data_IF_424522968937
#
_entry.id   IF_424522968937
#
_cell.length_a   1.000
_cell.length_b   1.000
_cell.length_c   1.000
_cell.angle_alpha   90.00
_cell.angle_beta   90.00
_cell.angle_gamma   90.00
#
_symmetry.space_group_name_H-M   'P 1'
#
loop_
_entity.id
_entity.type
_entity.pdbx_description
1 polymer ?
#
# COMPACT_ATOMS: atom_id res chain seq x y z
N UNK A 1 -11.92 -19.92 -10.65
CA UNK A 1 -13.27 -20.52 -10.64
C UNK A 1 -13.05 -20.78 -9.14
N UNK A 2 -14.83 -20.59 -8.69
CA UNK A 2 -14.94 -20.52 -7.48
C UNK A 2 -15.60 -21.42 -6.91
N UNK A 3 -15.80 -22.22 -5.89
CA UNK A 3 -16.64 -23.33 -5.78
C UNK A 3 -17.04 -23.45 -4.17
N UNK A 4 -18.60 -23.60 -4.47
CA UNK A 4 -19.72 -23.95 -3.28
C UNK A 4 -20.45 -24.86 -3.15
N UNK A 5 -20.96 -25.01 -1.76
CA UNK A 5 -21.88 -26.25 -1.70
C UNK A 5 -22.83 -25.60 -0.01
N UNK A 6 -24.15 -25.26 -0.63
CA UNK A 6 -25.54 -24.73 -0.48
C UNK A 6 -25.97 -25.91 0.15
N UNK A 7 -25.98 -26.40 1.20
CA UNK A 7 -26.50 -27.76 1.83
C UNK A 7 -27.55 -27.04 2.95
N UNK A 8 -29.13 -27.50 2.63
CA UNK A 8 -29.90 -27.12 3.47
C UNK A 8 -30.38 -28.97 4.04
N UNK A 9 -30.78 -29.31 5.06
CA UNK A 9 -30.78 -30.63 5.08
C UNK A 9 -32.27 -31.30 4.90
N UNK A 10 -32.00 -32.85 4.25
CA UNK A 10 -33.20 -33.48 3.49
C UNK A 10 -34.37 -34.17 4.69
N UNK A 11 -35.28 -34.48 4.27
CA UNK A 11 -36.04 -35.16 4.10
C UNK A 11 -37.08 -36.11 2.87
N UNK A 12 -36.59 -37.20 2.97
CA UNK A 12 -37.10 -38.08 1.47
C UNK A 12 -38.70 -37.81 0.83
N UNK A 13 -38.79 -37.46 -0.03
CA UNK A 13 -40.00 -37.45 -0.88
C UNK A 13 -40.35 -37.62 -2.28
N UNK A 14 -41.08 -38.53 -2.59
CA UNK A 14 -41.70 -39.25 -3.43
C UNK A 14 -40.81 -38.97 -4.68
N UNK A 15 -41.25 -40.05 -5.71
CA UNK A 15 -40.63 -40.51 -7.28
C UNK A 15 -41.60 -39.56 -8.64
N UNK A 16 -40.21 -38.87 -8.95
CA UNK A 16 -40.24 -38.09 -10.08
C UNK A 16 -41.66 -38.13 -10.97
N UNK A 17 -42.33 -39.03 -10.98
CA UNK A 17 -43.48 -39.08 -12.05
C UNK A 17 -44.71 -38.46 -11.65
N UNK A 18 -45.18 -37.86 -10.34
CA UNK A 18 -46.17 -37.48 -9.76
C UNK A 18 -46.37 -36.09 -9.38
N UNK A 19 -44.74 -35.15 -9.64
CA UNK A 19 -45.33 -33.72 -9.63
C UNK A 19 -44.79 -32.87 -10.93
N UNK A 20 -44.38 -33.86 -12.19
CA UNK A 20 -44.20 -32.85 -13.47
C UNK A 20 -46.25 -32.67 -13.96
N UNK A 21 -46.66 -34.12 -13.38
CA UNK A 21 -47.82 -34.44 -14.28
C UNK A 21 -49.00 -33.21 -12.99
N UNK A 22 -48.54 -32.69 -12.05
CA UNK A 22 -49.36 -31.68 -10.95
C UNK A 22 -48.86 -29.79 -11.63
N UNK A 23 -48.13 -30.11 -12.25
CA UNK A 23 -47.12 -28.77 -12.47
C UNK A 23 -47.78 -28.39 -13.70
N UNK A 24 -47.85 -26.94 -14.18
CA UNK A 24 -48.35 -26.00 -14.88
C UNK A 24 -48.08 -26.74 -16.46
N UNK A 25 -48.72 -26.73 -17.46
CA UNK A 25 -48.55 -27.66 -18.91
C UNK A 25 -46.81 -26.92 -19.18
N UNK A 26 -47.25 -25.60 -19.06
CA UNK A 26 -45.98 -24.92 -20.37
C UNK A 26 -44.52 -24.85 -19.56
N UNK A 27 -44.85 -25.09 -18.23
CA UNK A 27 -43.38 -25.08 -17.57
C UNK A 27 -43.09 -26.89 -17.24
N UNK A 28 -43.76 -27.76 -17.72
CA UNK A 28 -43.57 -29.41 -17.96
C UNK A 28 -43.30 -29.60 -19.08
N UNK A 29 -43.52 -28.24 -20.08
CA UNK A 29 -43.16 -28.54 -21.60
C UNK A 29 -41.29 -27.83 -21.56
N UNK A 30 -41.40 -27.13 -20.99
CA UNK A 30 -39.72 -26.53 -20.80
C UNK A 30 -38.81 -27.36 -20.37
N UNK A 31 -39.39 -27.99 -19.23
CA UNK A 31 -38.70 -29.75 -18.58
C UNK A 31 -37.91 -30.53 -19.86
N UNK A 32 -38.56 -30.26 -21.00
CA UNK A 32 -37.94 -30.93 -22.08
C UNK A 32 -36.86 -30.02 -22.62
N UNK A 33 -36.35 -29.13 -22.53
CA UNK A 33 -35.45 -28.32 -22.79
C UNK A 33 -34.03 -29.09 -22.87
N UNK A 34 -33.04 -29.18 -23.42
CA UNK A 34 -32.09 -29.59 -23.40
C UNK A 34 -30.30 -28.92 -23.06
N UNK A 35 -30.25 -28.73 -22.03
CA UNK A 35 -29.03 -28.02 -21.25
C UNK A 35 -27.53 -28.88 -21.99
N UNK A 36 -27.02 -28.17 -21.55
CA UNK A 36 -25.24 -28.69 -21.73
C UNK A 36 -24.94 -29.01 -20.47
N UNK A 37 -24.40 -30.53 -20.68
CA UNK A 37 -23.70 -31.34 -19.16
C UNK A 37 -22.31 -31.19 -19.73
N UNK A 38 -21.45 -30.52 -18.50
CA UNK A 38 -20.04 -30.41 -18.93
C UNK A 38 -19.51 -30.70 -17.26
N UNK A 39 -18.12 -31.13 -17.23
CA UNK A 39 -17.59 -31.31 -16.23
C UNK A 39 -16.75 -30.10 -15.45
N UNK A 40 -16.26 -30.22 -13.93
CA UNK A 40 -16.03 -29.49 -13.72
C UNK A 40 -14.80 -28.39 -14.72
N UNK A 41 -14.13 -27.90 -15.28
CA UNK A 41 -13.77 -27.40 -16.04
C UNK A 41 -14.30 -27.01 -17.26
N UNK A 42 -15.57 -26.78 -17.05
CA UNK A 42 -16.45 -26.50 -18.51
C UNK A 42 -16.29 -27.14 -19.87
N UNK A 43 -15.69 -28.30 -19.84
CA UNK A 43 -15.70 -29.48 -20.69
C UNK A 43 -16.94 -29.90 -21.45
N UNK A 44 -17.70 -29.85 -22.27
CA UNK A 44 -18.79 -30.68 -22.88
C UNK A 44 -18.89 -32.15 -22.50
N UNK A 45 -19.50 -32.16 -22.17
CA UNK A 45 -20.16 -33.96 -21.98
C UNK A 45 -20.90 -34.17 -22.64
N UNK A 46 -22.06 -33.77 -23.03
CA UNK A 46 -23.44 -33.94 -24.13
C UNK A 46 -24.40 -33.04 -23.88
N UNK A 47 -25.70 -33.47 -24.51
CA UNK A 47 -26.80 -33.27 -23.89
C UNK A 47 -27.29 -33.70 -22.63
N UNK A 48 -27.93 -33.15 -21.75
CA UNK A 48 -28.83 -33.37 -20.40
C UNK A 48 -30.28 -32.85 -20.76
N UNK A 49 -31.45 -33.47 -20.10
CA UNK A 49 -32.70 -32.91 -20.59
C UNK A 49 -32.38 -31.61 -18.93
N UNK A 50 -33.26 -31.03 -19.19
CA UNK A 50 -33.70 -29.95 -17.77
C UNK A 50 -33.95 -30.89 -16.84
N UNK A 51 -35.04 -31.26 -16.88
CA UNK A 51 -35.50 -32.44 -15.94
C UNK A 51 -34.21 -33.24 -15.17
N UNK A 52 -33.21 -34.06 -16.01
CA UNK A 52 -32.21 -34.89 -15.62
C UNK A 52 -30.99 -33.55 -14.87
N UNK A 53 -31.59 -32.41 -15.05
CA UNK A 53 -29.94 -31.57 -15.16
C UNK A 53 -30.84 -30.85 -13.29
N UNK A 54 -31.91 -31.15 -12.85
CA UNK A 54 -32.70 -30.45 -11.65
C UNK A 54 -33.00 -31.18 -10.72
N UNK A 55 -32.57 -32.88 -11.16
CA UNK A 55 -34.25 -33.49 -10.33
C UNK A 55 -32.65 -34.44 -9.24
N UNK A 56 -32.95 -34.87 -8.22
CA UNK A 56 -32.00 -34.41 -7.45
C UNK A 56 -31.48 -35.92 -6.97
N UNK A 57 -31.89 -36.93 -7.99
CA UNK A 57 -31.28 -38.43 -8.23
C UNK A 57 -30.50 -38.32 -8.97
N UNK A 58 -30.12 -37.35 -10.16
CA UNK A 58 -29.28 -36.97 -11.34
C UNK A 58 -28.47 -35.80 -10.97
N UNK A 59 -28.91 -34.61 -10.88
CA UNK A 59 -28.18 -33.74 -10.47
C UNK A 59 -27.02 -33.63 -11.64
N UNK A 60 -27.39 -33.50 -12.82
CA UNK A 60 -26.23 -33.50 -13.84
C UNK A 60 -25.40 -32.03 -13.89
N UNK A 61 -24.52 -31.98 -13.79
CA UNK A 61 -23.56 -30.73 -13.94
C UNK A 61 -23.66 -30.18 -15.01
N UNK A 62 -24.12 -28.95 -15.12
CA UNK A 62 -24.31 -28.56 -16.31
C UNK A 62 -24.01 -26.70 -16.45
N UNK A 63 -24.15 -26.48 -17.79
CA UNK A 63 -23.98 -25.05 -17.79
C UNK A 63 -24.91 -23.84 -17.82
N UNK A 64 -24.63 -23.16 -16.80
CA UNK A 64 -25.65 -21.88 -16.54
C UNK A 64 -25.02 -20.81 -16.99
N UNK A 65 -26.37 -19.47 -16.25
CA UNK A 65 -25.83 -17.95 -16.41
C UNK A 65 -26.76 -17.22 -15.49
N UNK A 66 -26.45 -16.49 -14.91
CA UNK A 66 -26.61 -15.18 -14.00
C UNK A 66 -26.48 -13.85 -14.71
N UNK A 67 -27.52 -13.34 -14.88
CA UNK A 67 -27.40 -11.86 -15.56
C UNK A 67 -27.57 -11.32 -14.51
N UNK A 68 -26.72 -9.97 -14.23
CA UNK A 68 -27.40 -9.00 -13.67
C UNK A 68 -27.21 -7.53 -14.28
N UNK A 69 -28.59 -7.00 -14.87
CA UNK A 69 -28.45 -6.08 -15.67
C UNK A 69 -28.73 -4.51 -14.47
N UNK A 70 -27.78 -3.43 -14.54
CA UNK A 70 -28.41 -2.19 -14.01
C UNK A 70 -29.40 -1.10 -14.71
N UNK A 71 -29.65 -0.38 -14.01
CA UNK A 71 -30.29 0.61 -14.43
C UNK A 71 -29.41 2.06 -15.12
N UNK A 72 -29.77 2.75 -15.93
CA UNK A 72 -29.16 3.92 -15.84
C UNK A 72 -28.35 4.51 -14.51
N UNK A 73 -29.51 4.95 -13.81
CA UNK A 73 -28.73 4.92 -12.58
C UNK A 73 -28.03 4.03 -11.21
N UNK A 74 -28.26 2.91 -12.38
CA UNK A 74 -26.81 2.00 -11.45
C UNK A 74 -27.60 1.09 -10.32
N UNK A 75 -29.43 1.12 -10.29
CA UNK A 75 -29.73 -0.03 -9.30
C UNK A 75 -30.05 -1.03 -10.02
N UNK A 76 -29.45 -2.30 -9.62
CA UNK A 76 -29.71 -3.43 -9.62
C UNK A 76 -31.00 -4.35 -9.98
N UNK A 77 -31.89 -4.84 -11.17
CA UNK A 77 -32.99 -5.04 -11.31
C UNK A 77 -32.96 -6.62 -10.97
N UNK A 78 -34.00 -6.25 -10.04
CA UNK A 78 -34.15 -8.16 -9.30
C UNK A 78 -35.38 -8.24 -10.27
N UNK A 79 -35.55 -10.01 -10.13
CA UNK A 79 -36.89 -10.46 -10.28
C UNK A 79 -37.36 -11.27 -9.42
N UNK A 80 -38.81 -11.53 -9.08
CA UNK A 80 -39.30 -12.43 -8.36
C UNK A 80 -40.14 -13.79 -9.11
N UNK A 81 -39.48 -14.71 -9.13
CA UNK A 81 -39.75 -15.97 -9.82
C UNK A 81 -41.29 -16.04 -9.79
N UNK A 82 -41.99 -16.29 -10.92
CA UNK A 82 -43.27 -16.74 -10.38
C UNK A 82 -43.39 -17.94 -9.86
N UNK A 83 -44.95 -18.40 -9.39
CA UNK A 83 -45.07 -19.38 -8.38
C UNK A 83 -45.62 -20.57 -9.13
N UNK A 84 -45.58 -20.20 -10.25
CA UNK A 84 -45.71 -21.44 -11.35
C UNK A 84 -44.41 -22.12 -11.93
N UNK A 85 -42.95 -21.84 -11.36
CA UNK A 85 -41.69 -22.25 -11.81
C UNK A 85 -41.29 -23.37 -10.83
N UNK A 86 -41.15 -24.77 -11.63
CA UNK A 86 -40.67 -25.80 -10.99
C UNK A 86 -39.43 -25.46 -9.98
N UNK A 87 -38.24 -25.26 -10.09
CA UNK A 87 -37.40 -24.57 -9.13
C UNK A 87 -37.47 -23.05 -8.27
N UNK A 88 -37.43 -23.61 -7.58
CA UNK A 88 -37.53 -21.83 -6.48
C UNK A 88 -38.66 -21.20 -6.35
N UNK A 89 -39.67 -21.22 -6.50
CA UNK A 89 -41.00 -20.59 -6.92
C UNK A 89 -41.20 -19.24 -5.50
N UNK A 90 -41.53 -17.99 -6.32
CA UNK A 90 -41.57 -16.62 -5.44
C UNK A 90 -40.89 -16.49 -4.96
N UNK A 91 -38.81 -16.92 -5.52
CA UNK A 91 -38.10 -16.21 -4.62
C UNK A 91 -37.53 -15.15 -5.31
N UNK A 92 -36.92 -14.15 -4.87
CA UNK A 92 -36.60 -12.83 -5.73
C UNK A 92 -35.12 -13.22 -6.11
N UNK A 93 -34.51 -13.01 -7.42
CA UNK A 93 -33.11 -13.54 -7.67
C UNK A 93 -32.73 -12.39 -8.64
N UNK A 94 -31.18 -12.41 -8.96
CA UNK A 94 -30.95 -11.60 -10.40
C UNK A 94 -31.88 -11.57 -11.03
N UNK A 95 -31.71 -10.33 -12.16
CA UNK A 95 -31.96 -10.24 -13.53
C UNK A 95 -33.03 -11.22 -14.50
N UNK A 96 -31.75 -12.40 -15.06
CA UNK A 96 -32.51 -13.18 -15.10
C UNK A 96 -31.10 -14.26 -14.95
N UNK A 97 -31.87 -15.83 -15.10
CA UNK A 97 -30.77 -16.64 -14.24
C UNK A 97 -31.69 -18.00 -15.55
N UNK A 98 -31.02 -18.45 -16.18
CA UNK A 98 -31.46 -19.93 -17.25
C UNK A 98 -29.93 -20.87 -17.52
N UNK A 99 -30.05 -21.09 -18.45
CA UNK A 99 -29.43 -22.20 -19.20
C UNK A 99 -29.17 -21.89 -20.94
N UNK A 100 -27.67 -22.23 -21.33
CA UNK A 100 -27.73 -22.61 -22.75
C UNK A 100 -28.18 -23.21 -23.51
N UNK A 101 -28.70 -23.50 -24.52
CA UNK A 101 -29.42 -24.93 -24.31
C UNK A 101 -28.34 -25.90 -25.60
N UNK A 102 -28.18 -26.92 -25.90
CA UNK A 102 -27.23 -28.17 -26.48
C UNK A 102 -28.02 -27.78 -27.80
N UNK A 103 -27.50 -26.37 -28.70
CA UNK A 103 -27.90 -26.09 -30.03
C UNK A 103 -26.56 -25.53 -30.65
N UNK A 104 -26.28 -25.27 -31.99
CA UNK A 104 -24.87 -24.66 -32.44
C UNK A 104 -24.56 -23.32 -31.93
N UNK A 105 -25.38 -22.04 -31.95
CA UNK A 105 -25.48 -20.96 -31.31
C UNK A 105 -25.23 -20.46 -29.72
N UNK A 106 -25.15 -21.30 -28.87
CA UNK A 106 -25.60 -21.63 -27.39
C UNK A 106 -24.18 -22.56 -26.64
N UNK A 107 -23.80 -23.62 -27.85
CA UNK A 107 -22.98 -24.38 -27.49
C UNK A 107 -21.56 -24.01 -27.04
N UNK A 108 -21.07 -22.57 -27.79
CA UNK A 108 -19.63 -22.35 -27.57
C UNK A 108 -19.11 -21.13 -26.65
N UNK A 109 -18.96 -21.82 -25.00
CA UNK A 109 -18.59 -20.64 -24.36
C UNK A 109 -19.12 -19.88 -23.85
N UNK A 110 -18.60 -18.93 -23.57
CA UNK A 110 -18.87 -17.43 -23.33
C UNK A 110 -20.06 -17.08 -24.40
N UNK A 111 -19.61 -16.65 -25.71
CA UNK A 111 -20.52 -16.65 -26.75
C UNK A 111 -21.76 -16.95 -26.87
N UNK A 112 -21.60 -18.56 -26.41
CA UNK A 112 -22.94 -19.23 -26.53
C UNK A 112 -23.71 -18.61 -25.68
N UNK A 113 -22.88 -18.24 -24.27
CA UNK A 113 -23.71 -17.97 -22.74
C UNK A 113 -24.61 -16.54 -22.86
N UNK A 114 -23.81 -15.99 -24.01
CA UNK A 114 -23.80 -14.35 -23.35
C UNK A 114 -25.40 -14.54 -25.14
N UNK A 115 -25.67 -15.49 -26.41
CA UNK A 115 -26.64 -15.91 -26.58
C UNK A 115 -27.93 -15.99 -25.93
N UNK A 116 -27.80 -17.09 -25.03
CA UNK A 116 -28.67 -17.44 -24.50
C UNK A 116 -29.07 -16.43 -23.52
N UNK A 117 -28.44 -15.74 -22.75
CA UNK A 117 -28.51 -14.91 -22.01
C UNK A 117 -29.52 -13.63 -22.86
N UNK A 118 -29.32 -13.14 -23.71
CA UNK A 118 -30.18 -12.39 -24.67
C UNK A 118 -31.48 -13.06 -24.75
N UNK A 119 -31.47 -14.06 -25.68
CA UNK A 119 -32.53 -14.75 -25.49
C UNK A 119 -33.76 -15.02 -24.47
N UNK A 120 -32.78 -15.07 -22.96
CA UNK A 120 -33.80 -15.58 -22.35
C UNK A 120 -34.36 -14.11 -21.39
N UNK A 121 -33.37 -13.10 -21.27
CA UNK A 121 -33.86 -11.78 -20.97
C UNK A 121 -35.48 -11.71 -21.66
N UNK A 122 -34.74 -11.60 -23.14
CA UNK A 122 -36.36 -10.87 -23.97
C UNK A 122 -37.45 -12.31 -23.82
N UNK A 123 -37.12 -13.21 -23.25
CA UNK A 123 -38.20 -13.90 -22.99
C UNK A 123 -38.77 -14.15 -21.46
N UNK A 124 -38.33 -13.87 -20.62
CA UNK A 124 -38.60 -13.52 -19.24
C UNK A 124 -39.09 -11.86 -19.14
N UNK A 125 -38.27 -11.24 -19.71
CA UNK A 125 -38.56 -9.96 -19.10
C UNK A 125 -39.00 -8.70 -20.35
N UNK A 126 -39.36 -9.29 -21.61
CA UNK A 126 -40.18 -8.62 -22.95
C UNK A 126 -38.88 -7.51 -23.22
N UNK A 127 -37.41 -7.43 -22.84
CA UNK A 127 -37.45 -5.85 -22.88
C UNK A 127 -36.72 -5.68 -24.52
N UNK A 128 -36.90 -6.94 -25.35
CA UNK A 128 -36.15 -6.67 -27.11
C UNK A 128 -34.88 -6.40 -27.31
N UNK A 129 -34.64 -6.38 -28.18
CA UNK A 129 -32.90 -6.49 -28.80
C UNK A 129 -31.99 -5.84 -27.58
N UNK A 130 -31.06 -6.56 -27.64
CA UNK A 130 -30.09 -6.17 -26.53
C UNK A 130 -28.82 -6.58 -27.81
N UNK A 131 -27.49 -5.56 -27.39
CA UNK A 131 -26.52 -5.80 -28.24
C UNK A 131 -25.54 -6.81 -27.82
N UNK A 132 -25.22 -7.75 -27.96
CA UNK A 132 -24.24 -8.89 -27.63
C UNK A 132 -22.81 -8.59 -26.83
N UNK A 133 -22.43 -7.27 -27.45
CA UNK A 133 -21.06 -6.38 -26.84
C UNK A 133 -21.19 -5.67 -25.34
N UNK A 134 -22.70 -5.76 -25.41
CA UNK A 134 -23.21 -4.95 -23.89
C UNK A 134 -23.36 -5.88 -22.90
N UNK A 135 -23.08 -7.22 -22.98
CA UNK A 135 -23.31 -8.21 -22.70
C UNK A 135 -21.73 -8.78 -21.98
N UNK A 136 -21.52 -8.70 -20.77
CA UNK A 136 -20.42 -8.84 -20.54
C UNK A 136 -20.00 -9.95 -19.93
N UNK A 137 -19.17 -11.01 -19.98
CA UNK A 137 -18.84 -12.03 -18.79
C UNK A 137 -18.33 -11.47 -18.01
N UNK A 138 -18.13 -11.64 -16.58
CA UNK A 138 -17.32 -11.66 -15.73
C UNK A 138 -16.51 -12.88 -14.84
N UNK A 139 -17.10 -13.79 -14.87
CA UNK A 139 -16.64 -15.04 -14.50
C UNK A 139 -17.71 -16.15 -13.84
N UNK A 140 -17.01 -17.51 -13.76
CA UNK A 140 -17.91 -18.41 -13.54
C UNK A 140 -17.52 -19.04 -12.08
N UNK A 141 -18.93 -19.99 -11.64
CA UNK A 141 -18.74 -19.93 -10.23
C UNK A 141 -19.83 -21.51 -10.45
N UNK A 142 -18.91 -22.39 -9.38
CA UNK A 142 -19.67 -23.88 -9.59
C UNK A 142 -20.22 -23.57 -8.36
N UNK A 143 -21.58 -24.07 -8.07
CA UNK A 143 -22.11 -23.86 -6.84
C UNK A 143 -23.48 -25.77 -7.00
N UNK A 144 -23.70 -25.71 -5.81
CA UNK A 144 -25.01 -26.74 -5.90
C UNK A 144 -26.24 -26.18 -4.67
N UNK A 145 -27.48 -26.46 -5.23
CA UNK A 145 -27.97 -26.13 -4.58
C UNK A 145 -29.79 -26.99 -4.16
N UNK A 146 -30.43 -27.20 -3.32
CA UNK A 146 -31.07 -28.01 -2.93
C UNK A 146 -32.61 -27.52 -2.70
N UNK A 147 -33.80 -27.35 -3.33
CA UNK A 147 -35.10 -27.26 -2.89
C UNK A 147 -35.20 -28.14 -1.31
N UNK A 148 -35.76 -27.40 0.02
CA UNK A 148 -36.16 -28.04 0.71
C UNK A 148 -37.35 -28.65 0.17
N UNK A 149 -37.85 -30.19 1.01
CA UNK A 149 -39.02 -31.11 0.63
C UNK A 149 -39.42 -31.13 -0.82
N UNK A 150 -38.43 -31.23 -1.79
CA UNK A 150 -38.74 -31.10 -2.97
C UNK A 150 -38.23 -31.75 -4.17
N UNK A 151 -37.98 -32.89 -4.67
CA UNK A 151 -37.06 -33.90 -5.51
C UNK A 151 -36.34 -32.83 -6.89
N UNK A 152 -36.23 -31.39 -6.31
CA UNK A 152 -35.45 -30.53 -7.40
C UNK A 152 -34.48 -29.59 -6.70
N UNK A 153 -33.37 -29.77 -6.81
CA UNK A 153 -31.87 -28.35 -7.36
C UNK A 153 -31.72 -27.53 -8.05
N UNK A 154 -30.28 -27.16 -8.38
CA UNK A 154 -29.31 -26.70 -9.10
C UNK A 154 -28.38 -27.49 -9.01
N UNK A 155 -27.42 -27.73 -10.04
CA UNK A 155 -26.07 -27.89 -9.79
C UNK A 155 -25.18 -27.86 -11.46
N UNK A 156 -24.68 -26.24 -11.22
CA UNK A 156 -24.48 -25.21 -12.55
C UNK A 156 -23.18 -24.80 -12.68
N UNK A 157 -22.32 -25.06 -13.69
CA UNK A 157 -21.45 -23.97 -13.95
C UNK A 157 -21.88 -22.64 -14.84
N UNK A 158 -22.08 -21.88 -13.77
CA UNK A 158 -22.85 -20.51 -13.64
C UNK A 158 -21.45 -19.74 -14.08
N UNK A 159 -22.10 -19.06 -15.30
CA UNK A 159 -21.45 -17.81 -16.11
C UNK A 159 -22.51 -16.56 -15.15
N UNK A 160 -21.55 -15.76 -14.72
CA UNK A 160 -22.32 -14.40 -14.15
C UNK A 160 -21.69 -13.44 -15.75
N UNK A 161 -22.62 -12.73 -16.10
CA UNK A 161 -23.07 -11.45 -16.84
C UNK A 161 -23.25 -9.88 -16.58
N UNK A 162 -22.72 -9.49 -16.79
CA UNK A 162 -23.20 -7.85 -16.29
C UNK A 162 -24.33 -7.14 -17.60
N UNK A 163 -25.03 -6.90 -17.34
CA UNK A 163 -25.71 -5.81 -18.80
C UNK A 163 -25.67 -4.50 -17.76
N UNK A 164 -25.61 -3.60 -18.45
CA UNK A 164 -25.53 -1.93 -18.30
C UNK A 164 -26.65 -1.44 -18.99
N UNK A 165 -27.32 -0.04 -18.16
CA UNK A 165 -28.21 1.23 -18.94
C UNK A 165 -29.30 0.02 -19.67
N UNK A 166 -29.82 -0.80 -18.73
CA UNK A 166 -31.41 -1.20 -18.79
C UNK A 166 -32.37 -0.16 -18.81
N UNK A 167 -32.87 0.20 -19.01
CA UNK A 167 -34.40 0.70 -18.64
C UNK A 167 -35.32 0.43 -18.67
N UNK A 168 -36.02 0.62 -17.02
CA UNK A 168 -37.33 -0.67 -16.70
C UNK A 168 -38.61 -0.16 -17.35
N UNK A 169 -38.24 0.33 -18.22
CA UNK A 169 -39.72 1.24 -19.05
C UNK A 169 -39.58 0.38 -20.10
N UNK A 170 -38.87 -0.62 -20.39
CA UNK A 170 -38.66 -1.61 -21.74
C UNK A 170 -39.30 -3.14 -21.42
N UNK A 171 -39.29 -3.05 -19.79
CA UNK A 171 -39.60 -4.39 -19.15
C UNK A 171 -40.79 -4.52 -19.15
N UNK A 172 -41.39 -6.02 -20.28
CA UNK A 172 -42.77 -6.60 -20.34
C UNK A 172 -42.73 -7.78 -20.03
N UNK A 173 -43.09 -8.14 -18.43
CA UNK A 173 -43.07 -9.33 -17.96
C UNK A 173 -43.72 -10.89 -18.66
N UNK A 174 -42.75 -11.62 -18.64
CA UNK A 174 -43.93 -12.67 -18.96
C UNK A 174 -44.49 -13.58 -17.70
N UNK A 175 -45.50 -13.35 -17.30
CA UNK A 175 -46.34 -13.79 -15.90
C UNK A 175 -46.16 -15.36 -15.27
N UNK A 176 -45.99 -16.38 -16.67
CA UNK A 176 -45.52 -17.31 -16.58
C UNK A 176 -43.71 -18.11 -15.57
N UNK A 177 -43.05 -16.56 -15.87
CA UNK A 177 -41.56 -16.92 -16.16
C UNK A 177 -41.69 -16.16 -14.90
N UNK A 178 -42.41 -14.79 -14.66
CA UNK A 178 -41.88 -13.80 -13.66
C UNK A 178 -43.02 -13.19 -13.14
N UNK A 179 -42.91 -13.08 -11.54
CA UNK A 179 -44.51 -12.45 -10.90
C UNK A 179 -44.24 -10.67 -10.30
N UNK A 180 -42.89 -10.26 -10.20
CA UNK A 180 -42.79 -9.00 -9.72
C UNK A 180 -40.97 -8.08 -10.41
N UNK A 181 -40.80 -7.35 -10.62
CA UNK A 181 -39.44 -7.31 -10.99
C UNK A 181 -39.30 -5.54 -10.04
N UNK A 182 -37.81 -5.66 -9.49
CA UNK A 182 -37.58 -4.63 -8.82
C UNK A 182 -36.72 -3.88 -9.01
N UNK A 183 -36.34 -2.79 -8.96
CA UNK A 183 -34.76 -2.03 -9.26
C UNK A 183 -34.31 -1.57 -8.02
N UNK A 184 -33.42 -2.04 -7.29
CA UNK A 184 -32.79 -1.55 -6.00
C UNK A 184 -31.36 -0.98 -5.97
N UNK A 185 -30.59 -0.13 -4.66
CA UNK A 185 -29.48 0.54 -4.58
C UNK A 185 -28.87 -1.08 -4.21
N UNK A 186 -27.92 -0.86 -4.50
CA UNK A 186 -26.48 -1.99 -3.58
C UNK A 186 -26.94 -1.76 -2.30
N UNK A 187 -26.79 -0.99 -1.50
CA UNK A 187 -27.10 -0.79 0.04
C UNK A 187 -28.84 -1.11 0.47
N UNK A 188 -29.86 -0.94 -0.23
CA UNK A 188 -30.66 -1.47 -0.20
C UNK A 188 -30.90 -3.24 -0.06
N UNK A 189 -30.03 -3.74 -1.10
CA UNK A 189 -30.46 -4.70 -1.20
C UNK A 189 -30.03 -5.43 -0.27
N UNK A 190 -28.79 -4.95 0.41
CA UNK A 190 -27.63 -5.90 1.73
C UNK A 190 -28.59 -5.75 2.74
N UNK A 191 -29.61 -4.24 3.23
CA UNK A 191 -30.40 -4.23 4.32
C UNK A 191 -31.84 -5.38 3.83
N UNK A 192 -31.85 -5.69 2.84
CA UNK A 192 -33.25 -6.52 2.52
C UNK A 192 -32.78 -8.28 2.61
N UNK A 193 -31.62 -8.60 2.28
CA UNK A 193 -31.20 -9.65 2.45
C UNK A 193 -31.16 -10.04 3.48
N UNK A 194 -30.58 -9.13 4.47
CA UNK A 194 -29.76 -9.12 5.90
C UNK A 194 -31.66 -9.63 6.73
N UNK A 195 -32.54 -9.15 6.65
CA UNK A 195 -34.04 -8.58 7.12
C UNK A 195 -34.83 -10.19 6.68
N UNK A 196 -34.79 -10.59 5.57
CA UNK A 196 -35.39 -11.37 5.20
C UNK A 196 -34.46 -12.72 4.19
N UNK A 197 -33.78 -13.60 4.47
CA UNK A 197 -32.61 -14.18 3.93
C UNK A 197 -34.19 -15.21 3.10
N UNK A 198 -34.52 -15.90 3.46
CA UNK A 198 -35.31 -16.78 2.65
C UNK A 198 -36.39 -15.96 1.60
N UNK A 199 -36.59 -15.35 1.52
CA UNK A 199 -36.91 -14.15 0.56
C UNK A 199 -35.89 -14.49 -1.03
N UNK A 200 -35.25 -15.08 -1.22
CA UNK A 200 -34.15 -14.79 -2.33
C UNK A 200 -33.59 -16.11 -2.50
N UNK A 201 -33.08 -16.28 -3.87
CA UNK A 201 -32.23 -17.54 -4.04
C UNK A 201 -31.31 -17.86 -3.53
N UNK A 202 -30.90 -19.22 -3.37
CA UNK A 202 -29.57 -19.70 -2.83
C UNK A 202 -28.27 -18.74 -3.57
N UNK A 203 -28.41 -18.59 -5.31
CA UNK A 203 -27.39 -18.15 -5.58
C UNK A 203 -27.09 -16.86 -5.86
N UNK A 204 -28.39 -16.34 -5.64
CA UNK A 204 -28.02 -14.23 -5.35
C UNK A 204 -27.93 -14.09 -4.07
N UNK A 205 -28.13 -14.88 -2.51
CA UNK A 205 -27.57 -14.75 -1.45
C UNK A 205 -26.14 -14.95 -1.53
N UNK A 206 -25.74 -16.00 -2.62
CA UNK A 206 -24.17 -16.72 -2.55
C UNK A 206 -23.48 -15.51 -3.44
N UNK A 207 -23.30 -14.89 -4.25
CA UNK A 207 -23.01 -13.65 -4.93
C UNK A 207 -22.57 -12.75 -4.39
N UNK A 208 -23.98 -12.23 -3.33
CA UNK A 208 -23.96 -11.23 -2.10
C UNK A 208 -22.84 -11.39 -1.31
N UNK A 209 -22.75 -12.51 -0.50
CA UNK A 209 -22.08 -12.95 0.54
C UNK A 209 -20.33 -12.98 0.02
N UNK A 210 -20.64 -13.03 -1.28
CA UNK A 210 -19.00 -13.09 -2.01
C UNK A 210 -18.37 -11.74 -1.93
N UNK A 211 -19.16 -11.07 -2.14
CA UNK A 211 -18.89 -9.56 -2.19
C UNK A 211 -18.89 -9.27 -4.09
N UNK A 212 -19.00 -10.36 -4.66
CA UNK A 212 -19.14 -10.59 -6.36
C UNK A 212 -19.75 -8.60 -6.86
N UNK A 213 -20.47 -8.14 -6.09
CA UNK A 213 -21.61 -7.29 -6.86
C UNK A 213 -20.83 -6.45 -6.63
N UNK A 214 -20.11 -5.86 -5.46
CA UNK A 214 -19.56 -4.90 -4.78
C UNK A 214 -17.97 -4.61 -6.07
N UNK A 215 -17.79 -5.43 -6.15
CA UNK A 215 -16.49 -5.75 -8.11
C UNK A 215 -16.73 -5.44 -8.90
N UNK A 216 -18.26 -5.91 -9.29
CA UNK A 216 -18.86 -5.45 -10.41
C UNK A 216 -19.68 -3.75 -10.42
N UNK A 217 -20.22 -3.53 -9.55
CA UNK A 217 -20.77 -1.96 -8.94
C UNK A 217 -19.45 -0.99 -9.64
N UNK A 218 -20.09 0.16 -11.12
CA UNK A 218 -18.71 1.12 -11.12
C UNK A 218 -18.60 2.34 -10.21
N UNK A 219 -19.40 2.16 -9.04
CA UNK A 219 -19.18 3.15 -8.09
C UNK A 219 -17.66 2.84 -7.23
N UNK A 220 -17.19 1.12 -7.36
CA UNK A 220 -16.31 1.02 -6.35
C UNK A 220 -15.30 1.36 -7.42
N UNK A 221 -14.88 1.45 -8.81
CA UNK A 221 -14.19 1.82 -9.57
C UNK A 221 -14.02 3.18 -9.54
N UNK A 222 -14.76 4.28 -8.87
CA UNK A 222 -14.26 5.44 -8.72
C UNK A 222 -13.47 5.55 -7.58
N UNK A 223 -12.19 5.51 -8.07
CA UNK A 223 -11.23 6.48 -7.08
C UNK A 223 -12.05 7.90 -6.29
N UNK A 224 -11.97 7.75 -5.17
CA UNK A 224 -12.82 8.40 -4.42
C UNK A 224 -12.09 10.00 -4.33
N UNK A 225 -12.56 10.95 -4.38
CA UNK A 225 -11.64 12.17 -4.82
C UNK A 225 -10.36 12.17 -3.64
N UNK A 226 -10.65 11.63 -1.58
CA UNK A 226 -9.93 11.01 -1.10
C UNK A 226 -9.23 9.98 -1.51
N UNK A 227 -8.94 9.06 -2.19
CA UNK A 227 -7.66 7.96 -2.50
C UNK A 227 -7.33 8.70 -3.46
N UNK A 228 -7.63 9.81 -4.99
CA UNK A 228 -6.82 10.23 -5.46
C UNK A 228 -5.93 11.29 -4.66
N UNK A 229 -6.55 11.85 -3.70
CA UNK A 229 -5.39 12.90 -2.76
C UNK A 229 -4.44 12.26 -2.54
N UNK A 230 -5.35 11.32 -1.44
CA UNK A 230 -3.71 9.72 -0.57
C UNK A 230 -2.92 9.34 -1.71
N UNK A 231 -2.98 9.17 -3.24
CA UNK A 231 -2.23 8.78 -3.71
C UNK A 231 -1.22 9.83 -4.32
N UNK A 232 -1.42 11.34 -4.43
CA UNK A 232 -0.73 12.33 -5.10
C UNK A 232 -0.42 12.68 -3.43
N UNK A 233 -0.22 12.38 -2.21
CA UNK A 233 0.51 12.77 -0.84
C UNK A 233 1.46 11.92 -0.98
N UNK A 234 1.02 10.62 -1.07
CA UNK A 234 2.02 9.56 -0.95
C UNK A 234 2.93 9.41 -1.97
N UNK A 235 2.90 10.02 -3.27
CA UNK A 235 3.47 10.04 -3.91
C UNK A 235 4.56 11.39 -3.87
N UNK A 236 3.57 12.26 -3.60
CA UNK A 236 5.19 13.27 -3.25
C UNK A 236 5.56 13.47 -2.32
N UNK A 237 5.44 12.69 -0.95
CA UNK A 237 6.35 11.98 0.16
C UNK A 237 7.57 11.06 -0.41
N UNK A 238 7.09 10.43 -1.27
CA UNK A 238 8.41 9.42 -2.09
C UNK A 238 9.39 10.10 -2.92
N UNK A 239 8.83 10.84 -3.46
CA UNK A 239 9.40 12.00 -4.26
C UNK A 239 10.38 12.55 -3.39
N UNK A 240 9.79 13.46 -2.32
CA UNK A 240 10.65 14.17 -1.68
C UNK A 240 11.57 13.34 -0.62
N UNK A 241 11.34 12.03 -0.19
CA UNK A 241 12.12 11.25 0.30
C UNK A 241 13.37 10.91 -0.39
N UNK A 242 13.12 10.43 -1.93
CA UNK A 242 13.89 10.08 -3.08
C UNK A 242 15.13 11.47 -3.35
N UNK A 243 14.58 12.44 -3.17
CA UNK A 243 15.68 13.91 -3.75
C UNK A 243 16.25 13.88 -2.17
N UNK A 244 15.45 14.12 -0.99
CA UNK A 244 16.56 13.87 0.57
C UNK A 244 17.85 13.06 0.32
N UNK A 245 17.27 11.64 -0.02
CA UNK A 245 18.54 10.72 -0.52
C UNK A 245 19.24 11.10 -1.07
N UNK A 246 19.36 11.50 -2.46
CA UNK A 246 20.16 11.88 -3.62
C UNK A 246 20.98 13.31 -2.98
N UNK A 247 20.47 14.05 -2.37
CA UNK A 247 21.05 15.05 -1.80
C UNK A 247 22.14 14.45 -0.73
N UNK A 248 22.14 14.02 0.23
CA UNK A 248 22.32 13.19 1.10
C UNK A 248 23.99 12.01 0.37
N UNK A 249 23.88 11.44 -0.70
CA UNK A 249 24.84 10.60 -0.95
C UNK A 249 25.50 11.56 -1.82
N UNK A 250 25.26 12.64 -2.04
CA UNK A 250 26.19 13.82 -2.63
C UNK A 250 27.01 13.88 -2.16
N UNK A 251 26.82 14.03 -1.18
CA UNK A 251 27.79 14.88 0.13
C UNK A 251 28.85 14.28 0.32
N UNK A 252 28.66 12.68 0.40
CA UNK A 252 29.52 11.52 0.77
C UNK A 252 31.23 11.52 0.02
N UNK A 253 30.95 12.23 -1.43
CA UNK A 253 32.15 12.53 -2.26
C UNK A 253 32.80 13.68 -2.31
N UNK A 254 32.29 14.62 -1.30
CA UNK A 254 33.15 16.13 -1.28
C UNK A 254 34.28 15.89 -0.18
N UNK A 255 35.22 16.14 -0.91
CA UNK A 255 36.70 16.06 -0.10
C UNK A 255 36.48 17.65 0.38
N UNK A 256 37.26 17.22 2.10
CA UNK A 256 36.91 18.18 3.02
C UNK A 256 37.87 19.07 3.73
N UNK A 257 39.06 18.27 3.29
CA UNK A 257 40.55 18.36 3.83
C UNK A 257 41.59 19.19 3.65
N UNK A 258 40.74 20.23 2.11
CA UNK A 258 42.28 21.17 1.61
C UNK A 258 41.24 22.37 2.09
N UNK A 259 41.87 23.04 3.54
CA UNK A 259 41.81 24.29 3.84
C UNK A 259 43.36 25.28 3.90
N UNK A 260 43.55 25.95 3.75
CA UNK A 260 44.79 26.92 3.70
C UNK A 260 44.26 27.49 5.32
N UNK A 261 45.06 27.18 6.11
CA UNK A 261 45.08 27.63 7.53
C UNK A 261 46.85 27.30 7.93
N UNK A 262 46.97 28.68 8.51
CA UNK A 262 48.05 29.70 9.43
C UNK A 262 47.92 29.45 10.34
N UNK A 263 48.67 29.36 11.23
CA UNK A 263 48.86 29.71 12.87
C UNK A 263 50.01 29.74 13.45
N UNK A 264 49.96 31.41 13.92
CA UNK A 264 50.90 31.88 14.64
C UNK A 264 51.02 32.01 15.94
N UNK A 265 51.79 31.65 16.92
CA UNK A 265 51.73 32.10 18.45
C UNK A 265 52.62 32.79 18.61
N UNK A 266 52.60 33.57 20.15
CA UNK A 266 53.40 34.49 20.97
C UNK A 266 53.51 34.04 22.28
N UNK A 267 54.78 34.77 23.11
CA UNK A 267 54.80 34.40 24.23
C UNK A 267 54.65 33.39 24.80
N UNK A 268 55.06 32.11 24.41
CA UNK A 268 54.75 30.87 25.40
C UNK A 268 55.23 30.81 27.21
N UNK A 269 54.38 30.50 28.00
CA UNK A 269 54.70 30.73 28.92
C UNK A 269 54.07 29.75 30.29
N UNK A 270 54.61 29.27 31.44
CA UNK A 270 54.00 27.93 32.19
C UNK A 270 53.85 28.80 33.43
N UNK A 271 52.77 28.52 34.11
CA UNK A 271 52.72 28.23 35.51
C UNK A 271 52.28 27.21 36.34
N UNK A 272 53.22 27.03 37.24
CA UNK A 272 52.17 26.13 38.26
C UNK A 272 51.19 26.65 39.00
N UNK A 273 50.09 25.63 39.15
CA UNK A 273 48.92 26.15 39.63
C UNK A 273 48.91 24.65 40.43
N UNK A 274 48.21 25.12 41.96
CA UNK A 274 47.78 23.94 42.34
C UNK A 274 46.24 23.46 41.95
N UNK A 275 46.36 21.91 41.77
CA UNK A 275 44.89 21.24 41.33
C UNK A 275 43.78 21.44 42.43
N UNK A 276 42.87 21.75 41.70
CA UNK A 276 41.64 22.06 42.82
C UNK A 276 41.30 20.60 43.07
N UNK A 277 41.46 19.40 42.33
CA UNK A 277 40.40 17.88 42.62
C UNK A 277 41.57 17.24 43.29
N UNK A 278 42.56 17.65 43.18
CA UNK A 278 43.66 16.92 44.38
C UNK A 278 44.59 17.59 45.14
N UNK A 279 44.01 18.50 46.37
CA UNK A 279 44.61 19.24 47.19
C UNK A 279 45.93 19.05 47.43
N UNK A 280 46.88 18.24 47.32
CA UNK A 280 48.54 18.07 47.65
C UNK A 280 49.31 17.90 46.23
N UNK A 281 48.56 18.03 44.76
CA UNK A 281 48.96 17.93 43.59
C UNK A 281 49.18 19.30 42.77
N UNK A 282 50.62 19.91 41.58
CA UNK A 282 50.83 20.41 40.86
C UNK A 282 50.47 21.15 39.80
N UNK A 283 49.86 21.29 38.80
CA UNK A 283 49.43 21.49 37.37
C UNK A 283 50.05 22.54 36.73
N UNK A 284 50.78 21.92 35.78
CA UNK A 284 51.08 22.77 34.96
C UNK A 284 49.84 23.92 34.09
N UNK A 285 49.70 24.92 34.13
CA UNK A 285 48.96 26.11 32.98
C UNK A 285 50.01 26.57 31.96
N UNK A 286 49.77 26.00 31.00
CA UNK A 286 50.00 26.89 29.79
C UNK A 286 49.63 27.85 29.42
N UNK A 287 50.29 29.26 28.86
CA UNK A 287 49.96 30.14 28.79
C UNK A 287 50.33 30.47 27.35
N UNK A 288 49.40 30.98 26.55
CA UNK A 288 49.91 31.56 25.17
C UNK A 288 49.40 32.46 24.26
N UNK A 289 49.53 33.17 23.41
CA UNK A 289 48.74 33.98 22.54
C UNK A 289 48.73 33.44 21.41
N UNK A 290 48.03 33.32 20.38
CA UNK A 290 47.76 33.05 19.16
C UNK A 290 47.60 33.79 17.83
N UNK A 291 47.41 33.14 16.67
CA UNK A 291 46.62 33.92 15.90
C UNK A 291 46.28 33.02 14.87
N UNK A 292 45.08 32.97 14.33
CA UNK A 292 44.53 31.70 13.36
C UNK A 292 43.78 32.64 12.26
N UNK A 293 44.21 31.97 11.12
CA UNK A 293 44.26 32.85 9.47
C UNK A 293 43.89 31.19 8.91
N UNK A 294 42.82 31.23 8.21
CA UNK A 294 41.98 30.32 7.66
C UNK A 294 40.91 30.84 6.88
N UNK A 295 41.09 30.05 5.54
CA UNK A 295 40.32 30.28 4.03
C UNK A 295 39.29 28.86 4.13
N UNK A 296 37.91 29.20 4.67
CA UNK A 296 37.02 28.02 4.24
C UNK A 296 36.20 28.72 3.06
N UNK A 297 36.22 28.93 2.17
CA UNK A 297 35.42 29.47 1.44
C UNK A 297 35.06 27.99 0.06
N UNK A 298 35.91 27.31 -0.10
CA UNK A 298 35.87 26.28 -0.34
C UNK A 298 34.86 25.06 -0.06
N UNK A 299 34.74 25.17 1.63
CA UNK A 299 33.94 24.26 2.36
C UNK A 299 32.38 24.36 2.37
N UNK A 300 32.09 25.93 2.16
CA UNK A 300 30.40 25.44 1.78
C UNK A 300 29.47 25.21 0.82
N UNK A 301 29.42 24.55 0.68
CA UNK A 301 28.24 24.09 -0.13
C UNK A 301 27.14 24.31 -0.08
N UNK A 302 26.09 23.71 -0.84
CA UNK A 302 24.60 23.63 -0.65
C UNK A 302 24.02 22.98 0.57
N UNK A 303 24.67 21.55 1.18
CA UNK A 303 24.41 21.26 2.26
C UNK A 303 24.95 21.51 3.41
N UNK A 304 26.35 22.04 3.11
CA UNK A 304 27.02 22.46 5.12
C UNK A 304 26.10 24.33 5.21
N UNK A 305 25.53 23.52 6.66
CA UNK A 305 24.89 24.80 7.76
C UNK A 305 26.11 25.37 8.25
N UNK A 306 27.00 25.01 8.85
CA UNK A 306 27.94 25.93 10.01
C UNK A 306 29.20 24.74 10.26
N UNK A 307 30.36 25.06 10.27
CA UNK A 307 31.65 24.81 10.43
C UNK A 307 31.73 24.89 12.26
N UNK A 308 32.32 23.92 12.77
CA UNK A 308 32.48 24.31 14.19
C UNK A 308 34.26 24.06 14.29
N UNK A 309 34.74 25.08 14.20
CA UNK A 309 36.41 25.01 14.46
C UNK A 309 36.27 25.19 15.98
N UNK A 310 38.06 24.43 16.62
CA UNK A 310 38.26 23.75 17.39
C UNK A 310 39.89 24.04 17.33
N UNK A 311 40.85 24.68 18.06
CA UNK A 311 42.15 24.85 18.41
C UNK A 311 42.45 23.77 19.32
N UNK A 312 43.51 22.53 18.88
CA UNK A 312 43.69 21.82 19.83
C UNK A 312 45.46 22.08 19.91
N UNK A 313 45.64 22.02 21.21
CA UNK A 313 46.86 21.26 21.44
C UNK A 313 47.43 19.81 21.57
N UNK A 314 48.33 19.69 20.74
CA UNK A 314 48.58 17.74 20.88
C UNK A 314 49.90 17.55 21.42
N UNK A 315 50.08 16.95 22.62
CA UNK A 315 51.46 16.86 23.06
C UNK A 315 51.42 15.52 23.53
N UNK A 316 52.65 14.64 24.08
CA UNK A 316 52.72 13.44 24.49
C UNK A 316 53.71 13.52 25.63
N UNK A 317 53.48 12.82 26.95
CA UNK A 317 53.98 12.80 28.60
C UNK A 317 54.70 11.58 28.57
N UNK A 318 54.93 11.12 29.28
CA UNK A 318 55.30 10.01 29.89
C UNK A 318 54.43 9.25 30.43
N UNK A 319 53.11 9.66 30.85
CA UNK A 319 51.98 8.63 31.80
C UNK A 319 51.01 8.56 30.15
N UNK A 320 50.85 9.67 29.48
CA UNK A 320 50.13 9.41 28.26
C UNK A 320 50.67 9.62 27.09
N UNK A 321 50.58 8.89 26.18
CA UNK A 321 50.86 8.25 24.98
C UNK A 321 50.18 9.81 23.67
N UNK A 322 48.69 10.18 24.34
CA UNK A 322 47.89 11.26 23.69
C UNK A 322 47.33 11.84 25.21
N UNK A 323 47.77 13.30 24.87
CA UNK A 323 47.27 14.37 25.48
C UNK A 323 46.43 15.55 24.68
N UNK A 324 45.03 15.72 24.68
CA UNK A 324 44.88 16.89 23.72
C UNK A 324 43.85 18.05 24.34
N UNK A 325 44.19 18.97 24.11
CA UNK A 325 43.76 20.29 24.90
C UNK A 325 43.09 21.03 24.33
N UNK A 326 41.73 21.42 24.30
CA UNK A 326 41.04 22.61 23.40
C UNK A 326 40.86 23.80 23.41
N UNK A 327 42.25 24.97 22.95
CA UNK A 327 42.54 26.08 23.62
C UNK A 327 41.29 27.17 23.39
N UNK A 328 40.39 26.84 22.22
CA UNK A 328 39.26 27.78 21.52
C UNK A 328 38.87 27.13 20.60
N UNK A 329 37.09 27.66 20.48
CA UNK A 329 36.56 27.09 19.48
C UNK A 329 35.83 28.33 19.21
N UNK A 330 35.33 28.17 17.42
CA UNK A 330 34.61 29.25 17.09
C UNK A 330 33.47 28.08 16.29
N UNK A 331 32.37 28.56 16.44
CA UNK A 331 31.13 28.28 15.57
C UNK A 331 31.02 29.67 14.20
N UNK A 332 31.43 29.06 12.42
CA UNK A 332 31.23 29.75 11.44
C UNK A 332 30.14 28.99 10.68
N UNK A 333 29.04 30.35 10.96
CA UNK A 333 27.67 30.41 9.95
C UNK A 333 28.31 30.64 8.91
N UNK A 334 27.14 30.02 7.58
CA UNK A 334 27.56 30.03 6.24
C UNK A 334 27.21 31.32 5.16
N UNK A 335 26.03 32.41 6.10
CA UNK A 335 26.44 33.81 6.24
C UNK A 335 27.04 34.47 6.47
N UNK A 336 28.09 34.29 6.96
CA UNK A 336 29.74 34.83 7.81
C UNK A 336 30.97 35.01 7.24
N UNK A 337 31.58 35.88 7.11
CA UNK A 337 32.69 35.73 6.55
C UNK A 337 33.64 34.63 6.83
N UNK A 338 33.43 33.65 5.57
CA UNK A 338 34.39 32.73 5.22
C UNK A 338 36.17 33.07 5.70
N UNK A 339 36.86 33.71 5.63
CA UNK A 339 37.73 34.28 5.62
C UNK A 339 38.08 33.95 7.02
N UNK A 340 38.96 33.89 7.67
CA UNK A 340 38.92 33.98 9.21
C UNK A 340 40.21 35.10 9.09
N UNK A 341 40.40 35.83 9.91
CA UNK A 341 41.88 36.78 10.40
C UNK A 341 41.48 36.66 11.78
N UNK A 342 41.35 35.93 12.86
CA UNK A 342 41.49 36.64 13.94
C UNK A 342 43.16 36.89 14.75
N UNK A 343 43.58 37.75 15.55
CA UNK A 343 44.60 37.99 15.61
C UNK A 343 44.93 37.81 17.16
N UNK A 344 45.93 38.23 18.09
CA UNK A 344 45.81 37.74 19.80
C UNK A 344 44.81 37.15 19.95
N UNK A 345 44.66 36.20 19.97
CA UNK A 345 43.28 35.51 21.07
C UNK A 345 44.34 34.86 22.25
N UNK A 346 43.55 34.25 23.07
CA UNK A 346 44.28 33.71 23.95
C UNK A 346 43.06 33.01 24.26
N UNK A 347 43.58 31.45 25.10
CA UNK A 347 42.93 30.44 25.45
C UNK A 347 41.55 30.49 26.13
N UNK A 348 40.40 29.97 25.24
CA UNK A 348 39.23 30.27 25.79
C UNK A 348 39.11 29.14 27.58
N UNK A 349 39.47 28.16 26.89
CA UNK A 349 39.32 27.03 27.56
C UNK A 349 41.32 26.81 28.37
N UNK A 350 41.40 26.29 29.47
CA UNK A 350 42.26 26.17 30.17
C UNK A 350 43.50 25.59 29.82
N UNK A 351 44.74 25.80 29.42
CA UNK A 351 45.81 24.84 29.20
C UNK A 351 46.33 24.40 30.28
N UNK A 352 45.83 22.92 30.80
CA UNK A 352 45.56 22.24 32.08
C UNK A 352 46.63 20.61 31.35
N UNK A 353 48.12 20.99 32.71
CA UNK A 353 48.45 19.40 32.41
C UNK A 353 48.71 18.85 33.86
N UNK A 354 48.13 18.07 33.80
CA UNK A 354 48.51 17.04 35.08
C UNK A 354 50.32 16.46 35.37
N UNK A 355 50.39 17.59 36.33
CA UNK A 355 51.82 17.68 36.57
C UNK A 355 52.76 18.84 36.14
N UNK A 356 54.39 18.52 35.73
CA UNK A 356 55.35 18.96 35.74
C UNK A 356 55.47 19.54 33.97
N UNK A 357 54.79 18.38 32.96
CA UNK A 357 55.24 18.04 31.95
C UNK A 357 55.22 19.27 30.90
N UNK A 358 55.06 20.42 31.03
CA UNK A 358 54.74 21.49 30.51
C UNK A 358 56.07 22.17 30.02
N UNK A 359 56.80 22.07 30.98
CA UNK A 359 58.22 22.43 31.65
C UNK A 359 59.55 22.11 30.25
N UNK A 360 59.68 22.91 29.59
CA UNK A 360 60.86 22.96 29.04
C UNK A 360 60.53 21.65 27.57
N UNK A 361 58.91 21.82 27.10
CA UNK A 361 58.25 20.42 26.05
C UNK A 361 58.54 21.16 24.67
N UNK A 362 59.47 20.59 23.68
CA UNK A 362 60.08 21.37 23.07
C UNK A 362 58.46 20.54 21.59
N UNK A 363 58.08 19.72 21.78
CA UNK A 363 56.83 19.60 21.05
C UNK A 363 55.30 19.35 21.14
N UNK A 364 54.58 20.51 21.18
CA UNK A 364 53.66 20.88 21.73
C UNK A 364 52.93 21.20 20.27
N UNK A 365 51.97 20.23 19.78
CA UNK A 365 51.76 20.65 18.25
C UNK A 365 50.13 21.13 18.27
N UNK A 366 50.08 22.48 17.84
CA UNK A 366 48.95 23.47 17.54
C UNK A 366 48.08 22.83 16.08
N UNK A 367 47.07 22.28 16.16
CA UNK A 367 46.13 21.58 15.27
C UNK A 367 44.96 22.29 14.99
N UNK A 368 44.57 23.23 13.98
CA UNK A 368 43.27 23.31 13.75
C UNK A 368 42.21 22.15 13.28
N UNK A 369 41.30 22.12 13.92
CA UNK A 369 40.38 21.17 13.48
C UNK A 369 38.77 21.30 13.49
N UNK A 370 38.05 20.74 12.94
CA UNK A 370 36.66 21.60 12.63
C UNK A 370 35.82 20.13 12.17
N UNK A 371 34.28 20.51 12.31
CA UNK A 371 33.56 19.53 12.51
C UNK A 371 32.42 20.66 11.29
N UNK A 372 32.21 19.66 10.15
CA UNK A 372 31.54 19.92 8.65
C UNK A 372 30.09 19.51 8.87
N UNK A 373 29.28 20.52 9.42
CA UNK A 373 27.84 20.41 10.27
C UNK A 373 26.48 20.42 8.77
N UNK A 374 26.23 19.52 8.36
CA UNK A 374 25.24 18.90 7.00
C UNK A 374 23.89 19.77 7.68
N UNK A 375 23.07 20.68 6.73
CA UNK A 375 21.87 20.67 6.55
C UNK A 375 20.45 19.41 7.26
N UNK A 376 21.47 17.91 6.29
CA UNK A 376 21.03 16.89 6.32
C UNK A 376 22.28 15.33 5.91
N UNK A 377 22.31 15.02 6.91
CA UNK A 377 23.36 14.19 6.97
C UNK A 377 24.40 13.90 8.02
N UNK A 378 25.91 13.27 7.80
CA UNK A 378 26.74 12.62 8.70
C UNK A 378 27.66 13.76 8.77
N UNK A 379 28.00 13.83 10.08
CA UNK A 379 28.36 15.12 10.65
C UNK A 379 30.32 14.75 10.82
N UNK A 380 30.64 15.51 9.40
CA UNK A 380 32.35 15.06 8.99
C UNK A 380 33.36 15.36 10.28
N UNK A 381 34.20 14.77 10.94
CA UNK A 381 35.38 15.39 11.30
C UNK A 381 36.55 15.43 10.64
N UNK A 382 37.17 17.12 10.74
CA UNK A 382 38.53 17.01 9.44
C UNK A 382 39.16 17.60 10.48
N UNK A 383 40.53 17.50 9.71
CA UNK A 383 42.03 18.93 10.01
C UNK A 383 42.39 19.37 8.90
N UNK A 384 42.22 20.51 9.63
CA UNK A 384 43.75 21.60 8.99
C UNK A 384 45.04 20.86 8.36
N UNK A 385 45.32 21.23 7.15
CA UNK A 385 46.40 21.22 6.40
C UNK A 385 47.73 21.42 7.51
N UNK A 386 47.35 23.11 7.86
CA UNK A 386 48.48 24.06 8.94
C UNK A 386 48.34 23.23 10.51
N UNK A 387 49.58 22.69 10.68
CA UNK A 387 50.25 22.78 12.31
C UNK A 387 51.54 23.67 12.62
N UNK A 388 51.26 24.02 13.65
CA UNK A 388 53.03 24.59 14.41
C UNK A 388 53.16 23.77 15.73
N UNK A 389 54.54 23.48 15.74
CA UNK A 389 55.12 23.36 16.79
C UNK A 389 55.26 24.50 18.06
N UNK A 390 55.11 24.25 19.31
CA UNK A 390 54.87 25.37 20.47
C UNK A 390 56.16 24.92 21.23
N UNK A 391 57.43 25.44 21.69
CA UNK A 391 57.83 25.49 22.41
C UNK A 391 58.17 25.93 23.84
N UNK A 392 57.63 25.34 24.83
CA UNK A 392 57.59 25.62 26.05
C UNK A 392 58.87 26.25 26.64
N UNK A 393 59.28 27.12 27.68
CA UNK A 393 60.61 27.65 28.27
C UNK A 393 60.54 26.34 29.42
N UNK A 394 61.14 26.33 29.91
CA UNK A 394 61.75 25.84 31.00
C UNK A 394 61.87 25.75 32.34
N UNK A 395 61.46 27.13 32.89
CA UNK A 395 60.99 27.67 33.61
C UNK A 395 59.39 28.40 34.00
N UNK A 396 59.42 28.21 35.24
CA UNK A 396 58.09 28.78 35.30
C UNK A 396 57.92 30.35 35.23
N UNK A 397 56.67 31.14 34.77
CA UNK A 397 57.06 32.24 34.75
C UNK A 397 56.16 32.99 36.30
N UNK A 398 57.27 33.76 37.05
CA UNK A 398 57.07 34.36 37.95
C UNK A 398 56.49 35.59 38.22
N UNK A 399 55.48 35.86 37.36
CA UNK A 399 55.04 37.09 37.15
C UNK A 399 53.09 37.36 37.36
N UNK A 400 52.73 37.56 38.14
CA UNK A 400 51.11 38.29 38.34
C UNK A 400 51.11 40.09 37.11
N UNK A 401 51.50 39.50 36.17
CA UNK A 401 51.22 40.46 34.89
C UNK A 401 50.14 40.32 33.63
#
# INVERSE_FOLDING_TARGET
>A
MTRFLCTTAQRLVSPMVDILASANPTQAEFMKEVCIAVDEHDKILGPATKAESHHVDSMVLHRAFSVFAFTPDKKLILQKRSATKITFPGLWTNTCCSHPLFVENEKDGEAGVVHAAIRKIDHELGVGHLEKQDMKVQGRFLYKALMADSPWGEHELDYALIYRNLDLNRIRINEEEVSDVKAVESDELMEWIHKEPTSFSPWLSLFYRLKYLQKCDPATDMHSIYSRANALFAFTLWVLAAVTAACFLSTSFIDYNNSNVEITFKDPKVRSVVDYANSDEKSDLGLLDFSVKADFTNMFNWNVKQLFLYLVAEYTTKENVVNQVVLWDKIVLRSERVLIDERRLKPKYYFMDDGSHLLNHQNITLVLRYNVIPNSGYLRLSQASGQIAVQFPGTYTTARS
#
